data_IF_719165933002
#
_entry.id   IF_719165933002
#
_cell.length_a   1.000
_cell.length_b   1.000
_cell.length_c   1.000
_cell.angle_alpha   90.00
_cell.angle_beta   90.00
_cell.angle_gamma   90.00
#
_symmetry.space_group_name_H-M   'P 1'
#
loop_
_entity.id
_entity.type
_entity.pdbx_description
1 polymer ?
#
# COMPACT_ATOMS: atom_id res chain seq x y z
N UNK A 1 14.54 -10.19 2.89
CA UNK A 1 13.65 -11.02 3.71
C UNK A 1 12.77 -9.82 3.85
N UNK A 2 11.69 -9.82 3.64
CA UNK A 2 10.57 -9.16 3.50
C UNK A 2 9.70 -8.81 4.96
N UNK A 3 10.08 -8.00 6.09
CA UNK A 3 8.93 -7.94 7.17
C UNK A 3 7.61 -7.37 6.95
N UNK A 4 7.01 -7.98 7.01
CA UNK A 4 5.66 -6.88 7.32
C UNK A 4 5.21 -6.72 8.72
N UNK A 5 4.89 -5.35 8.51
CA UNK A 5 4.70 -4.92 10.09
C UNK A 5 3.42 -5.64 10.48
N UNK A 6 2.49 -6.26 9.64
CA UNK A 6 1.61 -7.00 10.39
C UNK A 6 0.60 -8.13 9.22
N UNK A 7 0.21 -8.78 9.66
CA UNK A 7 -0.82 -10.33 9.08
C UNK A 7 -1.85 -8.84 8.27
N UNK A 8 -2.50 -8.02 8.88
CA UNK A 8 -3.16 -7.19 7.68
C UNK A 8 -2.45 -6.75 6.42
N UNK A 9 -1.11 -6.10 6.75
CA UNK A 9 -0.94 -5.81 5.94
C UNK A 9 -0.58 -7.03 4.34
N UNK A 10 0.20 -7.80 5.14
CA UNK A 10 0.57 -8.86 4.07
C UNK A 10 -0.88 -9.57 3.78
N UNK A 11 -1.57 -9.25 4.14
CA UNK A 11 -3.46 -9.81 3.43
C UNK A 11 -3.47 -9.00 2.20
N UNK A 12 -3.24 -7.49 3.01
CA UNK A 12 -3.91 -6.41 2.16
C UNK A 12 -3.22 -6.43 0.76
N UNK A 13 -1.67 -6.87 0.94
CA UNK A 13 -0.67 -6.37 -0.39
C UNK A 13 -1.14 -7.59 -1.12
N UNK A 14 -1.46 -9.27 -0.68
CA UNK A 14 -2.46 -10.35 -1.40
C UNK A 14 -2.83 -9.92 -1.80
N UNK A 15 -4.20 -9.71 -1.30
CA UNK A 15 -5.42 -8.91 -2.12
C UNK A 15 -5.57 -7.92 -3.27
N UNK A 16 -4.67 -7.04 -3.31
CA UNK A 16 -4.53 -6.00 -4.20
C UNK A 16 -3.72 -6.52 -5.41
N UNK A 17 -2.89 -6.99 -5.37
CA UNK A 17 -1.78 -8.08 -6.25
C UNK A 17 -2.59 -8.30 -7.18
N UNK A 18 -2.06 -7.68 -8.90
CA UNK A 18 -2.89 -8.41 -10.13
C UNK A 18 -2.07 -9.44 -10.93
N UNK A 19 -2.35 -10.18 -11.37
CA UNK A 19 -1.88 -11.67 -12.01
C UNK A 19 -0.91 -11.15 -13.27
N UNK A 20 -1.44 -9.97 -14.14
CA UNK A 20 -0.49 -9.61 -14.70
C UNK A 20 0.28 -8.36 -14.81
N UNK A 21 0.41 -7.62 -13.53
CA UNK A 21 0.98 -6.66 -12.74
C UNK A 21 2.81 -7.13 -12.41
N UNK A 22 3.98 -7.08 -12.26
CA UNK A 22 5.33 -6.98 -11.84
C UNK A 22 4.99 -7.24 -10.87
N UNK A 23 5.97 -8.26 -9.92
CA UNK A 23 5.90 -7.77 -8.71
C UNK A 23 6.83 -6.53 -8.13
N UNK A 24 6.09 -6.01 -7.20
CA UNK A 24 6.57 -4.96 -6.12
C UNK A 24 6.92 -4.85 -4.54
N UNK A 25 8.22 -4.86 -4.56
CA UNK A 25 8.69 -5.27 -3.38
C UNK A 25 8.20 -4.16 -2.23
N UNK A 26 7.84 -4.78 -0.72
CA UNK A 26 7.36 -3.81 0.34
C UNK A 26 8.43 -4.22 0.98
N UNK A 27 8.91 -2.70 1.30
CA UNK A 27 9.88 -2.23 2.54
C UNK A 27 9.70 -1.86 3.40
N UNK A 28 9.52 -2.63 4.56
CA UNK A 28 8.89 -2.18 6.05
C UNK A 28 9.99 -1.15 6.68
N UNK A 29 10.26 0.05 7.21
CA UNK A 29 11.83 0.73 7.70
C UNK A 29 11.30 0.88 9.65
N UNK A 30 11.96 -0.32 10.09
CA UNK A 30 11.27 -0.32 11.95
C UNK A 30 11.88 1.41 12.89
N UNK A 31 11.22 1.59 13.51
CA UNK A 31 11.52 3.05 13.84
C UNK A 31 11.12 4.56 13.75
N UNK A 32 10.37 4.48 12.32
CA UNK A 32 9.92 5.94 11.81
C UNK A 32 8.42 5.76 12.11
N UNK A 33 8.11 7.13 12.27
CA UNK A 33 6.18 7.02 11.83
C UNK A 33 5.94 7.79 10.31
N UNK A 34 6.77 8.67 9.43
CA UNK A 34 6.66 9.21 8.20
C UNK A 34 7.81 8.42 7.75
N UNK A 35 7.56 9.24 6.16
CA UNK A 35 8.64 9.29 5.25
C UNK A 35 8.70 10.62 4.88
N UNK A 36 10.05 11.33 4.51
CA UNK A 36 10.05 12.65 3.83
C UNK A 36 10.77 12.56 2.49
N UNK A 37 9.84 12.74 1.35
CA UNK A 37 10.53 13.11 0.26
C UNK A 37 11.32 13.93 -0.42
N UNK A 38 12.28 13.99 -1.14
CA UNK A 38 13.73 15.13 -1.34
C UNK A 38 12.80 16.54 -1.43
N UNK A 39 11.39 16.42 -1.93
CA UNK A 39 11.11 17.84 -1.54
C UNK A 39 10.36 18.31 -0.66
N UNK A 40 10.77 17.32 0.16
CA UNK A 40 10.40 17.82 2.21
C UNK A 40 8.75 17.59 2.27
N UNK A 41 7.94 16.93 1.36
CA UNK A 41 6.58 16.09 1.78
C UNK A 41 6.73 14.88 2.87
N UNK A 42 6.19 14.91 3.79
CA UNK A 42 5.59 14.10 4.27
C UNK A 42 4.39 12.95 3.96
N UNK A 43 4.43 11.82 3.74
CA UNK A 43 3.66 10.55 3.72
C UNK A 43 4.07 9.66 4.63
N UNK A 44 3.03 8.40 4.31
CA UNK A 44 2.65 6.75 5.32
C UNK A 44 3.74 6.21 4.12
N UNK A 45 3.95 6.12 2.95
CA UNK A 45 4.26 5.48 2.31
C UNK A 45 4.87 6.39 0.65
N UNK A 46 6.08 5.95 0.63
CA UNK A 46 6.34 6.40 -1.02
C UNK A 46 6.77 4.90 -2.13
N UNK A 47 6.54 5.13 -3.15
CA UNK A 47 7.39 4.48 -4.82
C UNK A 47 8.32 4.56 -4.65
N UNK A 48 9.69 3.99 -4.81
CA UNK A 48 10.60 4.06 -5.41
C UNK A 48 11.06 3.75 -6.38
N UNK A 49 11.11 4.46 -7.50
CA UNK A 49 10.25 3.67 -9.01
C UNK A 49 11.84 3.02 -9.73
N UNK A 50 13.11 3.03 -9.49
CA UNK A 50 14.07 2.86 -9.83
C UNK A 50 14.74 1.61 -8.92
N UNK A 51 13.99 1.19 -7.94
CA UNK A 51 14.18 -0.22 -7.31
C UNK A 51 12.81 -1.02 -7.27
N UNK A 52 11.77 -0.14 -7.99
CA UNK A 52 10.43 -1.15 -8.12
C UNK A 52 9.96 -1.65 -6.65
N UNK A 53 9.70 -0.84 -5.44
CA UNK A 53 9.91 -0.75 -4.42
C UNK A 53 8.92 0.19 -3.51
N UNK A 54 7.80 -0.54 -2.68
CA UNK A 54 7.06 0.42 -1.85
C UNK A 54 7.40 0.42 -0.48
N UNK A 55 8.16 1.61 0.06
CA UNK A 55 8.73 1.87 1.46
C UNK A 55 7.40 2.63 2.07
N UNK A 56 7.63 1.87 3.34
CA UNK A 56 6.66 2.53 5.04
C UNK A 56 7.26 2.56 6.20
N UNK A 57 7.04 3.32 6.24
CA UNK A 57 7.26 3.02 8.25
C UNK A 57 6.51 2.63 9.01
N UNK A 58 7.12 1.52 9.98
CA UNK A 58 6.57 0.49 11.05
C UNK A 58 5.69 1.07 11.98
N UNK A 59 6.37 2.19 12.22
CA UNK A 59 5.72 3.09 13.78
C UNK A 59 4.36 3.41 13.59
N UNK A 60 3.45 2.70 13.63
CA UNK A 60 1.86 2.97 13.21
C UNK A 60 1.03 2.94 14.10
N UNK A 61 0.31 3.82 14.78
CA UNK A 61 -0.94 3.56 15.80
C UNK A 61 -2.17 3.16 14.58
N UNK A 62 -2.91 2.00 15.90
CA UNK A 62 -4.00 1.54 14.99
C UNK A 62 -5.06 2.43 14.33
N UNK A 63 -4.99 3.52 14.57
CA UNK A 63 -6.29 4.63 13.82
C UNK A 63 -5.00 5.03 12.49
N UNK A 64 -3.46 5.07 12.13
CA UNK A 64 -2.74 5.61 10.83
C UNK A 64 -2.79 3.84 10.79
N UNK A 65 -3.02 3.01 10.77
CA UNK A 65 -2.92 1.70 10.16
C UNK A 65 -3.58 1.39 8.80
N UNK A 66 -5.18 2.22 8.66
CA UNK A 66 -6.01 2.53 7.46
C UNK A 66 -5.69 3.28 6.85
N UNK A 67 -4.64 4.54 7.06
CA UNK A 67 -3.74 5.50 6.42
C UNK A 67 -2.75 5.05 5.36
N UNK A 68 -2.11 3.73 6.04
CA UNK A 68 -0.57 3.02 5.47
C UNK A 68 -1.52 2.44 4.10
N UNK A 69 -2.54 1.37 4.37
CA UNK A 69 -3.06 0.47 3.58
C UNK A 69 -3.70 1.53 2.36
N UNK A 70 -4.27 2.53 2.57
CA UNK A 70 -4.54 3.66 1.51
C UNK A 70 -3.59 3.83 0.97
N UNK A 71 -2.28 4.22 1.47
CA UNK A 71 -0.73 5.11 0.99
C UNK A 71 -0.23 3.73 0.12
N UNK A 72 -0.26 2.77 0.49
CA UNK A 72 0.36 1.04 -0.35
C UNK A 72 -0.77 0.93 -1.51
N UNK A 73 -1.73 1.48 -1.20
CA UNK A 73 -2.56 0.68 -2.69
C UNK A 73 -2.39 2.02 -3.74
N UNK A 74 -2.61 3.49 -3.01
CA UNK A 74 -1.81 4.27 -3.91
C UNK A 74 -0.31 4.36 -4.53
N UNK A 75 0.52 4.08 -3.55
CA UNK A 75 2.11 3.76 -4.08
C UNK A 75 1.92 2.57 -5.30
N UNK A 76 0.84 1.70 -5.04
CA UNK A 76 0.53 0.35 -6.00
C UNK A 76 0.17 0.47 -6.97
N UNK A 77 -0.79 1.52 -7.03
CA UNK A 77 -1.17 2.09 -8.22
C UNK A 77 -0.34 2.83 -9.43
N UNK A 78 0.39 3.75 -8.81
CA UNK A 78 2.11 4.20 -9.74
C UNK A 78 2.94 3.46 -10.01
N UNK A 79 2.97 1.93 -9.30
CA UNK A 79 3.49 0.56 -9.84
C UNK A 79 2.98 0.61 -11.00
N UNK A 80 1.68 0.20 -10.80
CA UNK A 80 0.36 0.30 -11.97
C UNK A 80 0.79 0.98 -13.16
N UNK A 81 0.71 2.01 -13.21
CA UNK A 81 1.01 3.01 -14.26
C UNK A 81 2.50 3.05 -14.74
N UNK A 82 3.30 2.59 -14.04
CA UNK A 82 5.06 3.00 -14.61
C UNK A 82 5.60 1.17 -15.43
N UNK A 83 4.16 0.64 -14.71
CA UNK A 83 4.96 -1.15 -15.25
C UNK A 83 3.75 -0.99 -16.86
N UNK A 84 2.93 -0.05 -16.94
CA UNK A 84 2.25 0.21 -18.11
C UNK A 84 2.78 1.33 -18.86
N UNK A 85 3.93 1.67 -18.63
CA UNK A 85 4.17 3.08 -19.23
C UNK A 85 3.23 4.54 -18.88
N UNK A 86 2.65 4.45 -18.14
CA UNK A 86 1.84 5.59 -18.14
C UNK A 86 2.05 6.42 -17.16
N UNK A 87 1.88 7.93 -17.43
CA UNK A 87 2.29 9.01 -16.31
C UNK A 87 1.60 8.70 -15.42
N UNK A 88 2.02 9.02 -13.97
CA UNK A 88 1.50 9.02 -12.96
C UNK A 88 -0.39 9.97 -12.96
N UNK A 89 -0.79 9.14 -12.25
CA UNK A 89 -2.36 10.22 -12.01
C UNK A 89 -2.87 9.83 -10.45
N UNK A 90 -2.09 11.00 -10.21
CA UNK A 90 -2.80 10.96 -8.44
C UNK A 90 -4.55 10.79 -8.43
N UNK A 91 -5.26 11.78 -8.77
CA UNK A 91 -6.71 11.31 -8.91
C UNK A 91 -7.27 9.76 -9.10
N UNK A 92 -6.59 9.15 -10.00
CA UNK A 92 -6.74 7.58 -10.23
C UNK A 92 -6.11 7.42 -8.76
N UNK A 93 -4.65 7.47 -8.47
CA UNK A 93 -4.20 6.66 -7.39
C UNK A 93 -5.19 6.78 -6.06
N UNK A 94 -5.63 8.16 -5.69
CA UNK A 94 -6.51 8.25 -4.52
C UNK A 94 -7.72 7.48 -4.31
N UNK A 95 -8.66 7.63 -5.64
CA UNK A 95 -9.78 6.52 -5.94
C UNK A 95 -9.63 5.26 -5.72
N UNK A 96 -8.58 4.53 -6.86
CA UNK A 96 -7.93 3.47 -6.16
C UNK A 96 -8.00 2.76 -4.52
N UNK A 97 -6.24 3.68 -4.45
CA UNK A 97 -6.32 3.50 -2.85
C UNK A 97 -8.14 3.44 -1.99
N UNK A 98 -8.82 4.19 -2.27
CA UNK A 98 -9.81 4.09 -1.29
C UNK A 98 -10.79 3.10 -1.61
N UNK A 99 -11.11 2.76 -2.90
CA UNK A 99 -11.92 1.43 -3.84
C UNK A 99 -11.26 0.33 -3.01
N UNK A 100 -9.84 -0.04 -2.97
CA UNK A 100 -9.17 -1.59 -2.69
C UNK A 100 -9.52 -1.18 -0.63
N UNK A 101 -8.93 -0.52 -0.08
CA UNK A 101 -9.27 -0.29 1.46
C UNK A 101 -10.81 -0.40 1.43
N UNK A 102 -11.91 0.14 0.90
CA UNK A 102 -13.09 -0.05 1.23
C UNK A 102 -12.88 -1.93 0.78
N UNK A 103 -13.08 -2.46 -0.11
CA UNK A 103 -13.55 -3.54 -0.35
C UNK A 103 -12.59 -4.89 0.29
N UNK A 104 -11.50 -4.25 0.79
CA UNK A 104 -10.47 -5.48 1.93
C UNK A 104 -11.05 -5.55 3.16
N UNK A 105 -12.03 -4.26 3.76
CA UNK A 105 -13.05 -4.13 4.66
C UNK A 105 -14.19 -5.19 4.75
N UNK A 106 -14.81 -4.85 3.51
CA UNK A 106 -16.12 -5.79 3.47
C UNK A 106 -15.77 -6.95 2.99
N UNK A 107 -14.72 -7.26 2.31
CA UNK A 107 -14.04 -9.24 2.37
C UNK A 107 -13.97 -9.52 4.12
N UNK A 108 -12.85 -8.65 4.68
CA UNK A 108 -12.92 -9.26 6.22
C UNK A 108 -13.96 -9.46 6.65
N UNK A 109 -15.06 -8.56 6.91
CA UNK A 109 -16.22 -8.98 7.54
C UNK A 109 -17.01 -10.06 7.07
N UNK A 110 -17.27 -10.25 5.78
CA UNK A 110 -18.05 -11.18 4.75
C UNK A 110 -17.24 -12.67 4.88
N UNK A 111 -16.17 -13.22 5.35
CA UNK A 111 -15.22 -14.30 5.75
C UNK A 111 -15.36 -14.29 7.25
N UNK A 112 -15.75 -13.27 8.27
CA UNK A 112 -16.05 -13.59 9.80
C UNK A 112 -17.39 -13.88 9.68
N UNK A 113 -18.21 -13.38 9.00
CA UNK A 113 -19.49 -13.67 9.01
C UNK A 113 -19.89 -15.32 8.76
N UNK A 114 -19.17 -16.17 8.02
CA UNK A 114 -18.52 -17.34 7.40
C UNK A 114 -18.46 -18.65 8.04
N UNK A 115 -17.74 -17.74 9.44
CA UNK A 115 -17.42 -18.62 10.73
C UNK A 115 -18.05 -19.31 11.78
N UNK A 116 -19.20 -18.39 11.88
CA UNK A 116 -20.47 -18.86 13.37
C UNK A 116 -21.16 -19.85 12.54
#
# INVERSE_FOLDING_TARGET
>A
MIYFASDEIREFTEFISMPNISPVELYVIPGYDTIETTDGEKGLAVYDLENARIIVPEGLSKEGKKQVLSSIAHEYFHHIEHTQGKAHDEEKAEKFARRMVTAFEFAAVSDSDKRI
#
